data_IF_618051520533
#
_entry.id   IF_618051520533
#
_cell.length_a   1.000
_cell.length_b   1.000
_cell.length_c   1.000
_cell.angle_alpha   90.00
_cell.angle_beta   90.00
_cell.angle_gamma   90.00
#
_symmetry.space_group_name_H-M   'P 1'
#
loop_
_entity.id
_entity.type
_entity.pdbx_description
1 polymer ?
#
# COMPACT_ATOMS: atom_id res chain seq x y z
N UNK A 1 19.94 -15.84 -2.86
CA UNK A 1 19.22 -15.49 -3.52
C UNK A 1 17.93 -15.94 -4.34
N UNK A 2 16.56 -15.67 -3.73
CA UNK A 2 14.77 -15.87 -4.29
C UNK A 2 14.91 -15.63 -5.76
N UNK A 3 15.05 -16.18 -6.42
CA UNK A 3 14.59 -15.28 -7.78
C UNK A 3 13.21 -14.16 -7.86
N UNK A 4 13.47 -12.73 -8.23
CA UNK A 4 13.09 -12.55 -8.82
C UNK A 4 11.24 -12.75 -9.75
N UNK A 5 11.66 -13.91 -10.22
CA UNK A 5 10.44 -14.44 -11.21
C UNK A 5 9.39 -14.91 -10.75
N UNK A 6 9.71 -15.32 -8.89
CA UNK A 6 8.93 -16.48 -8.09
C UNK A 6 8.11 -15.31 -7.15
N UNK A 7 8.60 -14.41 -6.89
CA UNK A 7 7.67 -12.89 -6.28
C UNK A 7 6.83 -12.72 -7.29
N UNK A 8 6.99 -12.57 -8.30
CA UNK A 8 5.72 -11.72 -9.34
C UNK A 8 5.10 -12.91 -9.94
N UNK A 9 5.21 -14.18 -9.69
CA UNK A 9 4.31 -15.50 -9.82
C UNK A 9 3.47 -15.04 -8.96
N UNK A 10 3.80 -14.65 -7.71
CA UNK A 10 2.31 -14.51 -7.06
C UNK A 10 1.57 -13.29 -6.98
N UNK A 11 1.91 -12.08 -7.74
CA UNK A 11 0.76 -11.31 -8.11
C UNK A 11 0.24 -12.02 -9.15
N UNK A 12 0.83 -12.67 -9.70
CA UNK A 12 0.24 -13.50 -11.40
C UNK A 12 -1.17 -14.19 -10.79
N UNK A 13 -1.22 -15.07 -9.46
CA UNK A 13 -2.13 -15.50 -8.80
C UNK A 13 -3.66 -14.85 -8.26
N UNK A 14 -3.24 -13.48 -7.82
CA UNK A 14 -4.86 -12.64 -7.54
C UNK A 14 -6.09 -12.81 -8.71
N UNK A 15 -6.47 -13.38 -8.27
CA UNK A 15 -8.10 -13.45 -8.65
C UNK A 15 -8.81 -12.05 -8.97
N UNK A 16 -9.68 -11.87 -9.84
CA UNK A 16 -10.19 -10.59 -9.79
C UNK A 16 -11.42 -10.56 -9.14
N UNK A 17 -11.54 -9.84 -7.91
CA UNK A 17 -12.82 -9.58 -6.76
C UNK A 17 -13.99 -10.13 -7.60
N UNK A 18 -14.95 -11.28 -7.37
CA UNK A 18 -16.10 -11.01 -7.12
C UNK A 18 -17.16 -10.39 -6.68
N UNK A 19 -18.23 -9.18 -6.77
CA UNK A 19 -18.80 -8.41 -6.48
C UNK A 19 -19.77 -9.17 -5.69
N UNK A 20 -20.14 -10.20 -5.53
CA UNK A 20 -21.35 -11.17 -5.27
C UNK A 20 -21.58 -11.24 -3.59
N UNK A 21 -20.31 -11.34 -2.99
CA UNK A 21 -19.63 -11.29 -1.22
C UNK A 21 -18.46 -10.44 -1.16
N UNK A 22 -18.05 -9.47 -0.42
CA UNK A 22 -16.93 -8.33 -0.83
C UNK A 22 -16.06 -9.02 0.47
N UNK A 23 -16.29 -10.46 0.25
CA UNK A 23 -14.69 -10.82 1.47
C UNK A 23 -13.50 -10.63 0.59
N UNK A 24 -12.81 -9.68 1.31
CA UNK A 24 -10.70 -9.24 1.30
C UNK A 24 -10.36 -9.98 2.31
N UNK A 25 -10.20 -11.26 2.14
CA UNK A 25 -9.45 -11.81 2.61
C UNK A 25 -8.06 -11.40 3.91
N UNK A 26 -8.47 -11.05 5.07
CA UNK A 26 -7.06 -10.22 5.60
C UNK A 26 -5.58 -10.65 5.09
N UNK A 27 -5.25 -11.80 5.20
CA UNK A 27 -4.11 -12.38 5.10
C UNK A 27 -3.62 -12.43 3.81
N UNK A 28 -4.44 -12.09 2.59
CA UNK A 28 -4.34 -12.10 1.54
C UNK A 28 -3.99 -10.56 1.05
N UNK A 29 -4.39 -9.69 1.37
CA UNK A 29 -4.17 -8.58 1.36
C UNK A 29 -3.14 -7.97 2.36
N UNK A 30 -2.53 -8.50 3.64
CA UNK A 30 -1.86 -7.75 3.95
C UNK A 30 -0.14 -8.63 3.73
N UNK A 31 -0.70 -9.99 2.62
CA UNK A 31 0.41 -10.71 2.06
C UNK A 31 1.20 -9.37 0.98
N UNK A 32 -0.14 -9.03 -0.04
CA UNK A 32 0.05 -8.32 -0.91
C UNK A 32 0.81 -6.61 -0.69
N UNK A 33 0.39 -5.96 0.40
CA UNK A 33 0.88 -5.10 1.07
C UNK A 33 2.39 -5.66 1.89
N UNK A 34 3.15 -6.24 1.99
CA UNK A 34 4.24 -6.71 2.57
C UNK A 34 5.02 -7.28 1.10
N UNK A 35 4.48 -7.35 -0.04
CA UNK A 35 5.35 -6.77 -1.73
C UNK A 35 5.78 -5.76 -1.91
N UNK A 36 4.56 -4.96 -1.56
CA UNK A 36 4.77 -3.69 -1.63
C UNK A 36 6.04 -3.29 -1.09
N UNK A 37 6.11 -3.27 0.46
CA UNK A 37 7.16 -3.27 0.77
C UNK A 37 9.11 -3.88 0.04
N UNK A 38 9.28 -5.24 -0.33
CA UNK A 38 9.55 -5.36 -0.75
C UNK A 38 10.33 -4.61 -2.56
N UNK A 39 9.17 -4.25 -2.69
CA UNK A 39 9.42 -3.83 -4.05
C UNK A 39 10.10 -2.03 -3.75
N UNK A 40 9.28 -1.55 -2.79
CA UNK A 40 10.39 -0.15 -2.36
C UNK A 40 11.69 -0.40 -2.10
N UNK A 41 12.04 -0.85 -1.33
CA UNK A 41 13.09 -1.54 -0.84
C UNK A 41 14.12 -2.01 -2.37
N UNK A 42 13.33 -1.97 -3.06
CA UNK A 42 14.08 -2.59 -5.14
C UNK A 42 14.49 -1.11 -5.26
N UNK A 43 13.53 -0.17 -5.39
CA UNK A 43 13.19 1.21 -6.25
C UNK A 43 14.10 2.19 -5.71
N UNK A 44 14.56 1.89 -4.19
CA UNK A 44 15.32 2.68 -3.42
C UNK A 44 15.24 3.81 -2.68
N UNK A 45 16.17 4.35 -1.85
CA UNK A 45 16.27 5.42 -0.57
C UNK A 45 14.89 6.24 -1.32
N UNK A 46 14.86 6.82 -2.13
CA UNK A 46 14.05 7.81 -2.64
C UNK A 46 12.43 7.19 -1.54
N UNK A 47 12.23 5.76 -1.65
CA UNK A 47 11.10 4.98 -0.98
C UNK A 47 10.94 5.36 0.51
N UNK A 48 11.80 5.48 1.36
CA UNK A 48 11.71 4.89 2.35
C UNK A 48 11.22 5.46 3.22
N UNK A 49 9.99 6.54 3.31
CA UNK A 49 9.04 7.76 4.21
C UNK A 49 8.07 6.86 3.61
N UNK A 50 7.74 6.84 2.41
CA UNK A 50 6.63 5.97 2.20
C UNK A 50 6.70 4.82 2.56
N UNK A 51 7.62 3.76 2.44
CA UNK A 51 7.58 2.12 2.87
C UNK A 51 7.48 2.25 5.14
N UNK A 52 8.17 3.26 5.27
CA UNK A 52 7.28 3.51 6.20
C UNK A 52 6.20 3.33 6.90
N UNK A 53 5.73 4.18 6.29
CA UNK A 53 4.40 4.86 6.73
C UNK A 53 3.29 3.32 5.75
N UNK A 54 3.75 2.73 5.03
CA UNK A 54 3.19 1.41 4.62
C UNK A 54 3.31 0.39 5.72
N UNK A 55 4.69 -0.07 6.13
CA UNK A 55 5.01 -0.98 7.28
C UNK A 55 3.97 -0.84 8.46
N UNK A 56 3.81 0.56 9.27
CA UNK A 56 2.86 1.18 9.80
C UNK A 56 1.85 1.19 9.74
N UNK A 57 1.28 1.10 8.50
CA UNK A 57 0.18 0.21 8.20
C UNK A 57 -0.32 -0.86 8.12
N UNK A 58 0.96 -1.80 8.10
CA UNK A 58 0.55 -2.97 8.15
C UNK A 58 -0.16 -3.53 9.18
N UNK A 59 0.97 -3.01 10.20
CA UNK A 59 1.14 -3.74 11.68
C UNK A 59 -0.11 -3.28 12.33
N UNK A 60 -0.87 -2.12 11.80
CA UNK A 60 -1.72 -1.65 12.78
C UNK A 60 -3.47 -2.79 12.39
N UNK A 61 -3.23 -3.40 10.84
CA UNK A 61 -3.84 -4.10 10.63
C UNK A 61 -3.90 -5.58 10.63
N UNK A 62 -2.50 -5.90 11.25
CA UNK A 62 -1.74 -7.08 11.92
C UNK A 62 -2.26 -7.46 13.38
N UNK A 63 -2.01 -6.39 14.05
CA UNK A 63 -2.23 -6.36 15.27
C UNK A 63 -3.86 -6.43 15.54
N UNK A 64 -4.99 -5.94 14.68
CA UNK A 64 -6.23 -6.06 14.68
C UNK A 64 -6.32 -8.11 14.58
N UNK A 65 -6.34 -7.88 12.90
CA UNK A 65 -6.13 -9.51 12.85
C UNK A 65 -5.86 -10.14 13.83
N UNK A 66 -4.77 -10.46 14.37
CA UNK A 66 -4.18 -11.24 15.45
C UNK A 66 -4.78 -11.00 17.06
N UNK A 67 -5.90 -10.14 17.11
CA UNK A 67 -6.26 -10.03 18.35
C UNK A 67 -7.34 -11.15 18.43
N UNK A 68 -8.19 -11.35 17.13
CA UNK A 68 -9.34 -12.60 16.86
C UNK A 68 -9.06 -12.93 15.34
N UNK A 69 -8.59 -14.07 14.84
CA UNK A 69 -7.80 -13.77 13.60
C UNK A 69 -9.35 -14.88 13.01
N UNK A 70 -9.88 -15.14 13.58
CA UNK A 70 -10.93 -15.87 13.19
C UNK A 70 -12.64 -14.90 12.89
N UNK A 71 -12.72 -14.13 13.71
CA UNK A 71 -13.57 -12.82 13.38
C UNK A 71 -12.78 -11.56 12.27
N UNK A 72 -11.47 -11.73 12.62
CA UNK A 72 -11.45 -10.33 11.54
C UNK A 72 -10.35 -11.19 10.08
N UNK A 73 -10.27 -12.42 9.52
CA UNK A 73 -9.96 -13.20 8.78
C UNK A 73 -10.50 -12.50 7.39
N UNK A 74 -11.70 -11.52 7.53
CA UNK A 74 -12.07 -10.74 6.15
C UNK A 74 -12.64 -9.08 6.94
N UNK A 75 -11.48 -8.18 6.12
CA UNK A 75 -10.91 -7.13 6.20
C UNK A 75 -12.49 -6.43 6.32
N UNK A 76 -13.52 -6.59 5.93
CA UNK A 76 -14.90 -5.72 6.20
C UNK A 76 -15.45 -6.13 7.58
N UNK A 77 -15.01 -7.35 8.82
CA UNK A 77 -15.46 -7.17 9.68
C UNK A 77 -14.54 -6.04 10.54
N UNK A 78 -13.50 -6.17 10.31
CA UNK A 78 -12.38 -5.15 10.85
C UNK A 78 -13.27 -3.14 10.95
N UNK A 79 -13.36 -3.06 9.35
CA UNK A 79 -14.04 -2.03 9.29
C UNK A 79 -15.23 -2.12 9.93
N UNK A 80 -16.27 -2.59 9.78
CA UNK A 80 -17.52 -2.48 9.99
C UNK A 80 -17.60 -2.38 11.88
N UNK A 81 -16.42 -3.09 12.87
CA UNK A 81 -16.19 -3.08 14.08
C UNK A 81 -15.93 -1.56 14.01
N UNK A 82 -15.02 -0.87 13.63
CA UNK A 82 -14.43 0.24 13.95
C UNK A 82 -15.95 1.96 13.66
N UNK A 83 -16.78 1.18 12.36
CA UNK A 83 -17.64 1.97 11.97
C UNK A 83 -18.89 2.08 13.35
N UNK A 84 -18.87 0.64 13.59
CA UNK A 84 -20.26 0.55 14.64
C UNK A 84 -19.41 1.33 16.06
N UNK A 85 -18.18 0.93 16.28
CA UNK A 85 -17.37 2.17 17.35
C UNK A 85 -17.23 3.86 17.46
N UNK A 86 -17.72 3.87 15.90
CA UNK A 86 -17.29 5.41 15.87
C UNK A 86 -15.86 5.53 16.04
N UNK A 87 -14.96 4.84 15.46
CA UNK A 87 -13.33 4.85 15.46
C UNK A 87 -12.61 5.39 14.00
N UNK A 88 -13.60 4.81 13.09
CA UNK A 88 -13.47 4.76 11.79
C UNK A 88 -12.72 5.85 11.38
N UNK A 89 -12.93 7.28 11.65
CA UNK A 89 -12.00 7.98 11.23
C UNK A 89 -10.76 8.72 12.17
N UNK A 90 -10.68 8.14 13.01
CA UNK A 90 -9.26 8.48 14.14
C UNK A 90 -7.97 7.94 13.25
N UNK A 91 -7.14 8.88 13.68
CA UNK A 91 -5.40 8.67 13.30
C UNK A 91 -4.87 7.52 13.03
N UNK A 92 -5.32 6.64 14.12
CA UNK A 92 -4.49 5.34 14.31
C UNK A 92 -5.45 4.46 13.69
N UNK A 93 -7.00 4.79 13.26
CA UNK A 93 -7.60 3.79 13.06
C UNK A 93 -7.43 2.23 11.61
N UNK A 94 -7.82 1.50 11.55
CA UNK A 94 -7.67 0.33 10.85
C UNK A 94 -8.32 0.43 9.82
N UNK A 95 -9.32 1.09 9.55
CA UNK A 95 -9.73 2.00 8.08
C UNK A 95 -8.97 2.80 7.47
N UNK A 96 -7.97 3.71 8.02
CA UNK A 96 -7.33 4.71 7.75
C UNK A 96 -6.14 4.05 7.28
N UNK A 97 -5.96 3.07 8.09
CA UNK A 97 -4.60 2.26 7.69
C UNK A 97 -4.81 1.72 6.67
N UNK A 98 -6.02 0.77 6.56
CA UNK A 98 -6.65 0.09 5.15
C UNK A 98 -6.75 0.93 3.68
N UNK A 99 -7.65 2.53 3.70
CA UNK A 99 -7.43 3.22 3.16
C UNK A 99 -5.99 3.83 2.23
N UNK A 100 -4.82 3.81 3.29
CA UNK A 100 -3.75 4.39 2.99
C UNK A 100 -3.51 3.39 2.47
N UNK A 101 -3.02 2.33 2.47
CA UNK A 101 -2.60 0.97 2.04
C UNK A 101 -3.16 0.78 0.20
N UNK A 102 -4.68 1.29 0.41
CA UNK A 102 -4.93 0.91 -1.31
C UNK A 102 -4.94 1.84 -1.81
N UNK A 103 -4.08 3.13 -1.40
CA UNK A 103 -3.89 4.09 -2.12
C UNK A 103 -2.27 4.11 -2.48
N UNK A 104 -1.49 3.33 -1.69
CA UNK A 104 -0.03 2.85 -2.00
C UNK A 104 0.01 2.06 -3.00
N UNK A 105 -0.70 1.05 -3.33
CA UNK A 105 -1.02 -0.16 -4.02
C UNK A 105 -1.98 0.90 -5.51
N UNK A 106 -2.39 1.93 -5.25
CA UNK A 106 -2.25 3.08 -6.53
C UNK A 106 -0.83 3.16 -6.79
N UNK A 107 -0.71 3.86 -6.26
CA UNK A 107 1.32 4.20 -6.64
C UNK A 107 1.88 3.37 -7.42
N UNK A 108 1.45 2.44 -6.12
CA UNK A 108 2.92 0.85 -6.87
C UNK A 108 2.05 0.40 -8.61
N UNK A 109 1.02 0.44 -8.58
CA UNK A 109 0.48 0.30 -10.25
C UNK A 109 0.85 1.34 -10.85
N UNK A 110 0.54 2.32 -10.69
CA UNK A 110 1.09 3.53 -11.64
C UNK A 110 2.49 3.70 -11.51
N UNK A 111 3.13 2.90 -10.45
CA UNK A 111 4.99 2.94 -11.11
C UNK A 111 5.54 1.87 -12.56
N UNK A 112 4.77 0.61 -11.73
CA UNK A 112 4.98 -0.15 -12.80
C UNK A 112 4.64 -0.43 -14.29
N UNK A 113 3.46 0.01 -14.13
CA UNK A 113 2.83 0.39 -15.39
C UNK A 113 3.42 2.02 -16.34
N UNK A 114 4.44 2.92 -15.86
CA UNK A 114 5.26 3.67 -16.17
C UNK A 114 6.79 3.05 -16.87
N UNK A 115 6.89 2.27 -15.58
CA UNK A 115 8.32 1.70 -16.08
C UNK A 115 8.47 0.80 -16.68
N UNK A 116 7.06 0.37 -17.26
CA UNK A 116 6.47 -0.56 -18.71
C UNK A 116 6.63 0.42 -19.59
N UNK A 117 6.17 1.45 -19.71
CA UNK A 117 5.59 2.09 -21.11
C UNK A 117 6.60 2.81 -21.42
N UNK A 118 7.41 3.64 -20.63
CA UNK A 118 8.68 4.17 -20.85
C UNK A 118 9.73 4.08 -20.04
N UNK A 119 10.45 3.20 -20.66
CA UNK A 119 11.89 2.43 -19.92
C UNK A 119 13.11 3.03 -19.95
N UNK A 120 12.77 4.28 -20.56
CA UNK A 120 13.82 5.60 -20.29
C UNK A 120 14.02 6.54 -19.51
N UNK A 121 12.69 6.36 -19.01
CA UNK A 121 12.51 7.43 -17.77
C UNK A 121 13.37 7.20 -16.82
N UNK A 122 13.93 8.21 -15.57
CA UNK A 122 14.94 7.82 -14.84
C UNK A 122 13.95 7.38 -13.36
N UNK A 123 14.47 6.48 -12.87
CA UNK A 123 13.29 5.84 -12.00
C UNK A 123 12.74 6.99 -11.16
N UNK A 124 13.34 7.99 -10.40
CA UNK A 124 13.25 9.67 -9.69
C UNK A 124 11.85 10.20 -10.42
N UNK A 125 11.51 10.55 -12.02
CA UNK A 125 10.80 10.57 -12.82
C UNK A 125 9.95 9.60 -13.11
N UNK A 126 9.86 8.74 -12.80
CA UNK A 126 8.85 7.82 -13.00
C UNK A 126 7.63 7.78 -11.16
N UNK A 127 8.54 7.61 -10.63
CA UNK A 127 8.45 7.72 -9.32
C UNK A 127 7.44 9.54 -8.74
N UNK A 128 7.72 10.59 -9.42
CA UNK A 128 7.58 11.48 -9.03
C UNK A 128 6.52 11.79 -9.88
N UNK A 129 5.95 11.40 -10.94
CA UNK A 129 4.57 11.10 -11.79
C UNK A 129 3.88 10.41 -11.18
N UNK A 130 4.17 8.84 -10.54
CA UNK A 130 2.89 8.39 -10.44
C UNK A 130 2.78 8.47 -8.76
N UNK A 131 3.51 9.64 -8.22
CA UNK A 131 3.16 9.97 -7.21
C UNK A 131 2.12 11.66 -7.21
N UNK A 132 2.30 12.40 -8.04
CA UNK A 132 1.63 13.25 -8.65
C UNK A 132 -0.18 13.23 -9.04
N UNK A 133 0.15 11.52 -9.74
CA UNK A 133 -1.03 10.99 -10.28
C UNK A 133 -2.11 10.31 -8.83
N UNK A 134 -1.15 9.65 -8.41
CA UNK A 134 -1.74 8.96 -7.02
C UNK A 134 -2.17 9.92 -5.43
N UNK A 135 -0.98 10.15 -4.54
CA UNK A 135 -0.87 9.86 -3.58
C UNK A 135 -1.24 11.86 -3.56
N UNK A 136 -0.73 12.49 -4.29
CA UNK A 136 -0.69 13.75 -3.73
C UNK A 136 -1.68 14.56 -3.69
N UNK A 137 -2.81 14.12 -4.03
CA UNK A 137 -4.13 14.85 -3.93
C UNK A 137 -4.84 14.30 -2.73
N UNK A 138 -4.29 13.55 -1.69
CA UNK A 138 -4.28 12.97 -0.75
C UNK A 138 -3.27 13.47 0.38
N UNK A 139 -2.41 14.34 0.45
CA UNK A 139 -1.31 14.63 0.94
C UNK A 139 -1.67 16.04 1.46
N UNK A 140 -1.63 16.31 2.58
CA UNK A 140 -1.64 17.67 2.93
C UNK A 140 -0.53 18.59 2.45
N UNK A 141 -0.18 19.53 2.80
CA UNK A 141 0.88 20.54 2.19
C UNK A 141 2.33 19.87 2.84
N UNK A 142 2.21 19.21 4.16
CA UNK A 142 3.35 18.66 5.22
C UNK A 142 4.19 17.68 4.04
N UNK A 143 2.71 16.64 4.40
CA UNK A 143 3.32 15.35 3.71
C UNK A 143 4.19 15.51 1.89
N UNK A 144 3.28 16.23 1.15
CA UNK A 144 3.70 16.48 -0.17
C UNK A 144 5.26 17.37 -0.08
N UNK A 145 5.19 18.68 0.49
CA UNK A 145 6.78 18.99 1.05
C UNK A 145 7.69 18.11 1.23
N UNK A 146 7.72 17.38 2.08
CA UNK A 146 8.36 15.92 2.94
C UNK A 146 8.68 14.72 1.31
N UNK A 147 7.74 14.63 0.57
CA UNK A 147 8.11 13.70 -0.84
C UNK A 147 8.88 14.48 -1.56
N UNK A 148 8.35 15.83 -1.94
CA UNK A 148 9.66 16.59 -2.81
C UNK A 148 11.14 16.55 -2.40
N UNK A 149 11.48 16.64 -1.16
CA UNK A 149 12.28 17.04 -0.79
C UNK A 149 13.89 15.72 -1.13
N UNK A 150 13.11 14.42 -0.63
CA UNK A 150 13.37 13.20 -0.74
C UNK A 150 13.45 12.95 -2.40
N UNK A 151 12.93 12.90 -3.37
CA UNK A 151 13.37 12.94 -4.16
C UNK A 151 14.07 14.09 -4.84
N UNK A 152 14.20 14.94 -4.36
CA UNK A 152 15.75 16.03 -4.29
C UNK A 152 16.94 15.70 -4.05
N UNK A 153 16.91 14.82 -2.37
CA UNK A 153 18.44 14.77 -2.26
C UNK A 153 18.68 13.39 -2.25
N UNK A 154 19.81 13.04 -3.49
CA UNK A 154 20.57 11.73 -3.54
C UNK A 154 20.85 11.09 -2.58
#
# INVERSE_FOLDING_TARGET
>A
MRSSTAELSVLAKFKPVDHAASSIPTNHFLSICNLILQFLDKVGPTMTVLRQDIYQNIQRLENMYESDPSMYSNMVEILKKETNEGNARKLTSCSRAFLWLTRSLDFTVSLLQKSKEEPRLSMEQAVEDAYNLTLKPWHGWISSAAFKVIILFK
#
